data_IF_991868759936
#
_entry.id   IF_991868759936
#
_cell.length_a   1.000
_cell.length_b   1.000
_cell.length_c   1.000
_cell.angle_alpha   90.00
_cell.angle_beta   90.00
_cell.angle_gamma   90.00
#
_symmetry.space_group_name_H-M   'P 1'
#
loop_
_entity.id
_entity.type
_entity.pdbx_description
1 polymer ?
#
# COMPACT_ATOMS: atom_id res chain seq x y z
N UNK A 1 4.87 20.28 4.99
CA UNK A 1 4.81 21.36 5.23
C UNK A 1 5.13 22.80 4.38
N UNK A 2 3.89 22.39 3.84
CA UNK A 2 3.74 24.02 2.78
C UNK A 2 3.88 25.39 3.50
N UNK A 3 3.22 25.25 5.08
CA UNK A 3 3.00 26.73 5.60
C UNK A 3 3.65 26.18 7.12
N UNK A 4 4.86 26.20 7.56
CA UNK A 4 5.10 26.03 8.95
C UNK A 4 4.77 26.67 9.87
N UNK A 5 4.16 28.49 9.72
CA UNK A 5 3.74 28.69 10.30
C UNK A 5 2.47 29.01 10.34
N UNK A 6 1.27 28.10 9.59
CA UNK A 6 0.38 27.97 9.31
C UNK A 6 -0.29 26.84 11.03
N UNK A 7 -1.08 27.18 11.98
CA UNK A 7 -1.81 26.83 13.22
C UNK A 7 -3.52 26.44 12.71
N UNK A 8 -2.85 24.98 11.76
CA UNK A 8 -4.34 24.33 11.71
C UNK A 8 -4.18 23.86 12.51
N UNK A 9 -6.35 23.38 13.24
CA UNK A 9 -6.88 23.09 14.33
C UNK A 9 -6.42 21.50 14.38
N UNK A 10 -6.21 20.51 14.84
CA UNK A 10 -6.31 19.01 15.49
C UNK A 10 -6.98 18.49 14.61
N UNK A 11 -6.51 17.80 13.24
CA UNK A 11 -7.60 16.83 12.66
C UNK A 11 -7.66 15.82 12.77
N UNK A 12 -8.78 15.13 13.03
CA UNK A 12 -8.63 13.73 13.47
C UNK A 12 -9.01 13.27 11.63
N UNK A 13 -7.79 12.13 10.91
CA UNK A 13 -7.84 11.12 10.33
C UNK A 13 -7.82 9.51 10.53
N UNK A 14 -9.02 9.10 9.77
CA UNK A 14 -9.21 7.60 10.59
C UNK A 14 -8.83 7.01 8.89
N UNK A 15 -8.51 5.34 9.31
CA UNK A 15 -7.82 4.76 8.53
C UNK A 15 -8.23 3.04 9.26
N UNK A 16 -8.13 1.93 8.12
CA UNK A 16 -8.28 0.59 8.96
C UNK A 16 -6.55 0.24 8.82
N UNK A 17 -6.34 -1.07 9.57
CA UNK A 17 -5.59 -2.02 9.80
C UNK A 17 -5.92 -3.28 10.37
N UNK A 18 -5.02 -4.10 10.38
CA UNK A 18 -4.97 -5.65 10.41
C UNK A 18 -3.89 -6.46 10.89
N UNK A 19 -4.30 -7.12 12.01
CA UNK A 19 -3.47 -8.07 12.77
C UNK A 19 -2.15 -9.08 12.32
N UNK A 20 -0.92 -9.17 12.04
CA UNK A 20 0.03 -9.70 11.52
C UNK A 20 0.27 -10.78 12.36
N UNK A 21 1.32 -11.74 12.10
CA UNK A 21 2.26 -12.34 13.11
C UNK A 21 2.96 -11.41 13.64
N UNK A 22 3.95 -11.80 14.87
CA UNK A 22 4.57 -11.03 15.43
C UNK A 22 4.07 -9.57 16.62
N UNK A 23 2.53 -9.89 16.72
CA UNK A 23 1.98 -8.87 17.23
C UNK A 23 2.16 -7.31 16.90
N UNK A 24 2.02 -7.27 15.77
CA UNK A 24 1.79 -6.09 14.94
C UNK A 24 0.76 -5.75 14.18
N UNK A 25 0.43 -4.27 13.69
CA UNK A 25 -0.51 -4.06 12.86
C UNK A 25 0.00 -3.69 11.77
N UNK A 26 -0.73 -3.71 10.44
CA UNK A 26 -0.04 -3.45 9.22
C UNK A 26 -1.11 -2.46 8.68
N UNK A 27 -0.69 -1.12 8.19
CA UNK A 27 -1.69 -0.27 7.40
C UNK A 27 -1.20 0.50 6.79
N UNK A 28 -1.37 1.66 5.90
CA UNK A 28 -0.72 2.42 4.83
C UNK A 28 0.08 3.55 6.02
N UNK A 29 1.48 3.99 4.98
CA UNK A 29 1.87 4.89 5.68
C UNK A 29 1.15 6.32 5.54
N UNK A 30 0.41 6.35 4.49
CA UNK A 30 -0.48 8.01 4.23
C UNK A 30 -1.10 8.23 5.74
N UNK A 31 -2.09 7.07 6.24
CA UNK A 31 -2.96 7.10 7.53
C UNK A 31 -2.13 7.45 8.55
N UNK A 32 -0.75 6.93 8.77
CA UNK A 32 -0.57 7.41 9.90
C UNK A 32 1.30 8.50 9.73
N UNK A 33 1.46 8.75 8.87
CA UNK A 33 2.05 9.92 8.66
C UNK A 33 2.04 11.04 9.20
N UNK A 34 2.73 11.82 9.45
CA UNK A 34 2.37 12.83 10.27
C UNK A 34 1.58 12.68 11.48
N UNK A 35 0.78 11.70 12.09
CA UNK A 35 0.03 11.56 13.32
C UNK A 35 1.13 12.06 14.51
N UNK A 36 0.30 12.90 15.19
CA UNK A 36 1.11 13.03 16.91
C UNK A 36 0.71 12.19 17.90
N UNK A 37 -0.45 11.16 17.45
CA UNK A 37 -0.81 10.34 17.98
C UNK A 37 -1.47 9.12 17.69
N UNK A 38 -1.86 8.02 16.94
CA UNK A 38 -2.05 7.06 16.66
C UNK A 38 -3.03 6.30 18.19
N UNK A 39 -4.28 5.78 17.71
CA UNK A 39 -4.89 5.41 18.44
C UNK A 39 -5.78 4.24 17.67
N UNK A 40 -5.55 3.04 17.93
CA UNK A 40 -6.16 1.72 17.69
C UNK A 40 -7.22 1.41 18.12
N UNK A 41 -8.23 0.56 17.80
CA UNK A 41 -9.54 -0.08 18.13
C UNK A 41 -9.81 -1.34 18.05
N UNK A 42 -9.89 -2.39 18.75
CA UNK A 42 -10.58 -3.93 18.14
C UNK A 42 -11.79 -3.84 17.56
N UNK A 43 -12.27 -4.60 16.29
CA UNK A 43 -13.59 -5.01 16.33
C UNK A 43 -14.33 -5.01 17.61
N UNK A 44 -15.75 -4.47 17.68
CA UNK A 44 -16.49 -4.69 19.08
C UNK A 44 -16.03 -3.92 20.08
N UNK A 45 -14.94 -3.55 20.49
CA UNK A 45 -14.29 -3.25 21.41
C UNK A 45 -13.90 -1.70 21.30
N UNK A 46 -14.49 -1.03 22.47
CA UNK A 46 -14.18 0.79 22.46
C UNK A 46 -12.92 1.00 23.07
N UNK A 47 -12.65 0.28 23.94
CA UNK A 47 -11.31 0.45 24.20
C UNK A 47 -10.11 1.12 22.93
N UNK A 48 -10.02 2.32 23.18
CA UNK A 48 -8.45 2.66 22.66
C UNK A 48 -7.46 2.80 23.08
N UNK A 49 -5.95 1.91 22.33
CA UNK A 49 -5.11 1.95 22.58
C UNK A 49 -4.16 2.34 21.71
N UNK A 50 -3.11 3.10 22.61
CA UNK A 50 -2.15 3.74 22.08
C UNK A 50 -1.10 3.23 21.44
N UNK A 51 -0.90 2.97 19.88
CA UNK A 51 -0.02 2.60 18.97
C UNK A 51 1.49 3.61 18.77
N UNK A 52 2.16 3.20 18.54
CA UNK A 52 3.34 3.77 17.50
C UNK A 52 3.68 2.64 16.57
N UNK A 53 4.52 4.03 15.33
CA UNK A 53 4.95 3.13 14.40
C UNK A 53 6.14 2.85 14.37
N UNK A 54 6.12 1.61 14.30
CA UNK A 54 7.99 0.82 14.48
C UNK A 54 8.40 1.32 12.97
N UNK A 55 7.42 0.41 11.84
CA UNK A 55 8.53 0.64 10.18
C UNK A 55 7.69 1.47 9.40
N UNK A 56 7.68 2.65 8.17
CA UNK A 56 7.15 3.27 7.75
C UNK A 56 7.99 2.99 6.51
N UNK A 57 7.09 2.70 5.62
CA UNK A 57 7.60 2.50 3.59
C UNK A 57 6.36 3.62 2.93
N UNK A 58 7.07 4.48 3.20
CA UNK A 58 6.57 5.94 2.18
C UNK A 58 6.79 5.28 0.65
N UNK A 59 7.55 5.03 0.20
CA UNK A 59 7.54 4.39 -1.51
C UNK A 59 6.77 3.08 -1.53
N UNK A 60 6.39 2.63 -0.67
CA UNK A 60 5.58 1.41 -0.90
C UNK A 60 4.23 1.56 -0.16
N UNK A 61 4.36 2.75 0.56
CA UNK A 61 2.27 3.36 1.52
C UNK A 61 2.46 2.44 2.39
N UNK A 62 3.19 1.32 3.15
CA UNK A 62 2.90 0.80 4.58
C UNK A 62 3.56 1.33 5.57
N UNK A 63 2.70 0.45 6.99
CA UNK A 63 3.69 0.72 7.68
C UNK A 63 2.94 -0.59 8.64
N UNK A 64 4.33 -0.44 9.72
CA UNK A 64 4.06 -1.75 10.72
C UNK A 64 3.96 -0.51 12.15
N UNK A 65 2.90 -1.00 13.18
CA UNK A 65 2.64 -0.27 14.34
C UNK A 65 2.66 -1.60 15.24
N UNK A 66 3.02 -1.04 16.45
CA UNK A 66 3.38 -1.91 18.14
C UNK A 66 2.18 -0.92 18.73
N UNK A 67 1.57 -1.59 19.68
CA UNK A 67 1.06 -1.56 20.80
C UNK A 67 1.84 -2.01 22.07
N UNK A 68 1.87 -1.12 23.14
CA UNK A 68 2.33 -1.28 24.30
C UNK A 68 1.56 -2.11 25.48
N UNK A 69 0.25 -1.69 25.16
CA UNK A 69 -0.71 -2.86 26.23
C UNK A 69 -0.74 -4.16 25.64
N UNK A 70 -0.40 -4.98 25.55
CA UNK A 70 -0.07 -6.26 25.17
C UNK A 70 -1.61 -7.09 24.89
N UNK A 71 -2.24 -6.61 25.83
CA UNK A 71 -3.73 -7.09 25.68
C UNK A 71 -5.12 -6.78 24.78
N UNK A 72 -4.11 -5.84 24.07
CA UNK A 72 -4.84 -5.39 22.64
C UNK A 72 -4.49 -7.03 21.55
N UNK A 73 -3.70 -7.85 22.07
CA UNK A 73 -3.75 -8.73 21.22
C UNK A 73 -4.22 -9.94 21.49
N UNK A 74 -4.81 -9.67 22.82
CA UNK A 74 -5.31 -11.44 23.40
C UNK A 74 -6.99 -11.27 22.55
N UNK A 75 -6.82 -12.94 22.54
CA UNK A 75 -7.93 -13.07 21.55
C UNK A 75 -8.42 -12.44 19.79
N UNK A 76 -7.09 -12.04 19.61
CA UNK A 76 -6.78 -11.59 18.13
C UNK A 76 -5.86 -12.63 17.53
N UNK A 77 -6.66 -13.24 16.28
CA UNK A 77 -5.96 -14.12 15.29
C UNK A 77 -5.04 -13.07 14.34
N UNK A 78 -3.72 -13.57 14.08
CA UNK A 78 -3.20 -12.37 13.33
C UNK A 78 -3.24 -13.21 11.77
N UNK A 79 -3.61 -12.24 10.97
CA UNK A 79 -4.22 -12.65 9.10
C UNK A 79 -2.91 -13.45 9.01
N UNK A 80 -2.93 -14.42 8.28
CA UNK A 80 -2.14 -14.94 7.02
C UNK A 80 -1.70 -14.39 5.36
N UNK A 81 -0.90 -14.33 5.14
CA UNK A 81 -0.61 -13.49 4.18
C UNK A 81 -1.08 -14.63 2.63
N UNK A 82 -1.80 -14.61 1.52
CA UNK A 82 -1.55 -15.71 0.26
C UNK A 82 -0.97 -15.13 -0.47
N UNK A 83 -1.00 -15.24 -1.68
CA UNK A 83 -0.14 -15.30 -3.36
C UNK A 83 -0.33 -14.11 -3.89
N UNK A 84 -0.05 -13.83 -4.93
CA UNK A 84 -0.87 -12.49 -5.87
C UNK A 84 -1.87 -13.34 -6.65
N UNK A 85 -2.99 -12.37 -6.10
CA UNK A 85 -3.99 -12.98 -6.64
C UNK A 85 -4.24 -12.86 -8.59
N UNK A 86 -5.49 -13.71 -9.05
CA UNK A 86 -5.42 -13.77 -10.39
C UNK A 86 -6.22 -12.87 -10.68
N UNK A 87 -6.15 -12.19 -12.28
CA UNK A 87 -7.07 -11.14 -12.84
C UNK A 87 -8.31 -12.49 -12.72
N UNK A 88 -9.47 -11.86 -13.06
CA UNK A 88 -11.13 -12.08 -12.71
C UNK A 88 -11.44 -13.10 -11.70
N UNK A 89 -10.28 -12.72 -10.41
CA UNK A 89 -10.88 -13.60 -9.18
C UNK A 89 -10.96 -12.93 -8.49
N UNK A 90 -12.19 -13.40 -7.58
CA UNK A 90 -12.97 -12.57 -6.39
C UNK A 90 -12.27 -12.41 -5.39
N UNK A 91 -12.06 -10.61 -4.34
CA UNK A 91 -11.69 -10.26 -3.30
C UNK A 91 -12.51 -9.52 -2.79
N UNK A 92 -12.24 -9.26 -1.11
CA UNK A 92 -13.06 -8.65 -0.21
C UNK A 92 -12.38 -8.12 0.62
N UNK A 93 -12.83 -6.53 0.42
CA UNK A 93 -11.85 -5.63 1.03
C UNK A 93 -12.66 -4.97 2.45
N UNK A 94 -11.81 -5.37 3.49
CA UNK A 94 -12.42 -5.08 4.86
C UNK A 94 -11.90 -3.48 5.02
N UNK A 95 -12.34 -2.88 5.76
CA UNK A 95 -12.26 -1.39 6.98
C UNK A 95 -13.61 -1.11 7.41
N UNK A 96 -12.91 0.05 7.69
CA UNK A 96 -13.88 1.06 8.30
C UNK A 96 -14.17 2.63 7.63
N UNK A 97 -14.90 2.97 6.74
CA UNK A 97 -15.11 3.75 5.44
C UNK A 97 -15.50 5.08 6.71
N UNK A 98 -15.18 6.19 6.16
CA UNK A 98 -15.27 7.20 6.76
C UNK A 98 -15.43 7.37 8.14
N UNK A 99 -14.36 7.00 9.09
CA UNK A 99 -14.23 6.31 10.46
C UNK A 99 -15.41 6.02 11.47
N UNK A 100 -16.64 5.47 10.50
CA UNK A 100 -17.09 4.65 10.80
C UNK A 100 -16.96 3.78 12.13
N UNK A 101 -17.74 3.42 13.18
CA UNK A 101 -17.29 1.91 14.15
C UNK A 101 -18.11 0.67 14.10
N UNK A 102 -18.74 0.33 13.03
CA UNK A 102 -19.31 -1.02 12.25
C UNK A 102 -18.01 -1.07 10.96
N UNK A 103 -17.54 -1.89 10.94
CA UNK A 103 -16.68 -2.50 10.20
C UNK A 103 -17.76 -2.91 8.57
N UNK A 104 -17.19 -2.61 7.76
CA UNK A 104 -17.83 -2.79 6.47
C UNK A 104 -16.46 -3.68 5.33
N UNK A 105 -17.43 -4.40 4.56
CA UNK A 105 -16.52 -5.21 3.56
C UNK A 105 -17.25 -4.57 2.27
N UNK A 106 -16.63 -4.61 1.32
CA UNK A 106 -16.78 -4.13 -0.43
C UNK A 106 -16.14 -5.44 -1.30
N UNK A 107 -17.29 -6.38 -1.46
CA UNK A 107 -16.52 -7.45 -2.77
C UNK A 107 -16.12 -7.22 -4.29
N UNK A 108 -15.53 -7.69 -4.74
CA UNK A 108 -15.42 -7.09 -6.12
C UNK A 108 -14.44 -8.01 -6.82
N UNK A 109 -13.77 -7.59 -8.19
CA UNK A 109 -12.94 -8.85 -8.93
C UNK A 109 -11.33 -7.98 -9.05
N UNK A 110 -10.50 -8.66 -9.49
CA UNK A 110 -9.25 -8.10 -9.74
C UNK A 110 -9.36 -7.90 -10.89
N UNK A 111 -9.52 -6.85 -11.52
CA UNK A 111 -9.64 -6.18 -12.93
C UNK A 111 -8.24 -6.22 -13.74
N UNK A 112 -6.84 -5.99 -13.08
CA UNK A 112 -5.60 -5.60 -13.53
C UNK A 112 -4.84 -6.02 -12.11
N UNK A 113 -3.39 -6.57 -13.19
CA UNK A 113 -2.46 -5.97 -12.63
C UNK A 113 -1.14 -5.08 -13.07
N UNK A 114 -0.73 -4.31 -12.66
CA UNK A 114 0.62 -3.82 -13.26
C UNK A 114 1.48 -2.72 -12.23
N UNK A 115 2.20 -1.94 -12.70
CA UNK A 115 3.17 -1.03 -12.57
C UNK A 115 2.47 0.45 -12.49
N UNK A 116 1.49 1.09 -11.21
CA UNK A 116 1.26 2.20 -11.28
C UNK A 116 1.92 3.07 -10.37
N UNK A 117 1.50 4.14 -10.27
CA UNK A 117 2.11 5.82 -9.39
C UNK A 117 1.49 5.19 -8.11
N UNK A 118 2.28 5.05 -6.99
CA UNK A 118 1.98 5.32 -5.52
C UNK A 118 1.27 6.47 -5.29
N UNK A 119 0.14 6.68 -5.23
CA UNK A 119 -0.52 7.92 -4.77
C UNK A 119 0.36 9.13 -3.43
N UNK A 120 0.27 8.36 -2.46
CA UNK A 120 1.04 8.87 -1.49
C UNK A 120 2.50 9.86 -1.47
N UNK A 121 3.37 9.31 -2.29
CA UNK A 121 4.93 9.73 -2.76
C UNK A 121 4.74 10.73 -4.18
N UNK A 122 4.14 9.97 -4.87
CA UNK A 122 3.64 10.31 -6.21
C UNK A 122 4.78 10.20 -6.88
N UNK A 123 5.76 9.60 -7.19
CA UNK A 123 6.83 9.59 -7.54
C UNK A 123 7.57 8.10 -8.00
N UNK A 124 6.96 6.93 -7.14
CA UNK A 124 7.01 5.59 -7.25
C UNK A 124 5.82 4.84 -8.33
N UNK A 125 6.79 4.11 -8.85
CA UNK A 125 6.20 2.96 -9.37
C UNK A 125 5.98 1.52 -9.12
N UNK A 126 5.06 1.07 -8.35
CA UNK A 126 5.45 -0.65 -7.58
C UNK A 126 3.86 -1.19 -8.56
N UNK A 127 4.13 -2.31 -8.15
CA UNK A 127 3.64 -3.15 -8.53
C UNK A 127 1.68 -3.44 -8.06
N UNK A 128 0.94 -2.85 -8.33
CA UNK A 128 -0.51 -2.68 -7.75
C UNK A 128 -1.27 -3.90 -8.48
N UNK A 129 -2.84 -3.86 -7.55
CA UNK A 129 -3.65 -4.63 -8.21
C UNK A 129 -5.17 -3.71 -8.46
N UNK A 130 -5.95 -3.55 -9.20
CA UNK A 130 -6.83 -2.74 -9.63
C UNK A 130 -8.04 -3.66 -9.38
N UNK A 131 -8.79 -3.35 -8.45
CA UNK A 131 -10.25 -3.92 -8.10
C UNK A 131 -11.44 -3.22 -8.77
N UNK A 132 -12.41 -3.51 -8.66
CA UNK A 132 -13.88 -2.86 -9.05
C UNK A 132 -14.33 -2.85 -7.74
N UNK A 133 -13.83 -3.54 -6.64
CA UNK A 133 -14.40 -3.32 -4.98
C UNK A 133 -14.14 -1.91 -4.69
N UNK A 134 -15.74 -1.65 -4.14
CA UNK A 134 -14.95 -0.30 -3.66
C UNK A 134 -14.22 0.17 -2.40
N UNK A 135 -13.07 1.03 -2.92
CA UNK A 135 -11.96 1.56 -1.87
C UNK A 135 -12.34 2.65 -1.83
N UNK A 136 -12.77 3.07 -0.52
CA UNK A 136 -13.45 4.65 -0.03
C UNK A 136 -12.61 4.72 0.99
N UNK A 137 -12.17 6.04 1.11
CA UNK A 137 -11.83 6.94 2.84
C UNK A 137 -12.11 6.01 4.04
N UNK A 138 -10.64 5.85 4.54
CA UNK A 138 -11.46 4.48 5.95
C UNK A 138 -11.44 3.44 5.58
N UNK A 139 -11.16 2.84 4.43
CA UNK A 139 -10.79 1.61 4.09
C UNK A 139 -9.35 1.33 3.80
N UNK A 140 -8.41 2.36 3.51
CA UNK A 140 -6.83 2.90 3.71
C UNK A 140 -6.38 1.81 4.21
N UNK A 141 -5.01 1.10 4.42
CA UNK A 141 -4.85 0.12 5.46
C UNK A 141 -5.33 -0.90 5.97
N UNK A 142 -7.01 -1.19 5.63
CA UNK A 142 -7.57 -2.67 5.52
C UNK A 142 -6.93 -3.82 5.11
N UNK A 143 -7.23 -5.48 4.68
CA UNK A 143 -7.12 -6.27 4.19
C UNK A 143 -7.73 -6.06 3.35
N UNK A 144 -7.47 -6.93 2.19
CA UNK A 144 -8.08 -7.42 0.79
C UNK A 144 -8.11 -8.96 1.20
N UNK A 145 -8.83 -9.55 1.23
CA UNK A 145 -8.72 -10.97 1.55
C UNK A 145 -9.61 -11.88 0.31
N UNK A 146 -8.40 -13.19 0.10
CA UNK A 146 -9.77 -13.98 -0.91
C UNK A 146 -8.51 -15.27 0.17
N UNK A 147 -9.75 -15.90 -0.24
CA UNK A 147 -9.99 -17.76 0.40
C UNK A 147 -9.10 -17.43 1.67
N UNK A 148 -10.05 -16.71 2.76
CA UNK A 148 -9.57 -16.26 4.32
C UNK A 148 -7.76 -16.16 4.08
N UNK A 149 -6.85 -15.68 3.25
CA UNK A 149 -5.48 -15.31 3.14
C UNK A 149 -5.64 -13.65 2.75
N UNK A 150 -4.41 -13.03 3.31
CA UNK A 150 -4.11 -11.23 2.75
C UNK A 150 -3.79 -11.50 1.84
N UNK A 151 -4.32 -10.91 0.49
CA UNK A 151 -4.13 -10.41 -0.82
C UNK A 151 -3.63 -9.97 -1.15
N UNK A 152 -3.68 -8.32 -0.16
CA UNK A 152 -3.61 -7.18 -0.59
C UNK A 152 -3.82 -6.25 1.02
N UNK A 153 -3.11 -4.93 0.67
CA UNK A 153 -3.67 -3.95 1.72
C UNK A 153 -4.48 -2.42 0.78
N UNK A 154 -5.37 -3.02 1.13
CA UNK A 154 -6.17 -1.15 0.33
C UNK A 154 -5.61 -0.24 0.54
N UNK A 155 -5.51 0.71 -0.38
CA UNK A 155 -4.50 1.78 -0.13
C UNK A 155 -5.22 3.19 -0.99
N UNK A 156 -5.91 3.35 -2.23
CA UNK A 156 -6.30 4.69 -3.20
C UNK A 156 -7.29 3.91 -3.89
N UNK A 157 -7.97 5.14 -4.03
CA UNK A 157 -9.14 4.95 -5.12
C UNK A 157 -8.83 5.91 -6.26
N UNK A 158 -9.35 6.32 -7.85
CA UNK A 158 -9.14 7.53 -8.61
C UNK A 158 -10.31 8.40 -8.19
N UNK A 159 -9.84 9.64 -7.69
CA UNK A 159 -10.55 10.30 -7.95
C UNK A 159 -11.71 10.41 -8.67
N UNK A 160 -12.82 10.55 -9.06
CA UNK A 160 -13.63 11.12 -10.00
C UNK A 160 -13.67 9.65 -11.20
N UNK A 161 -13.28 8.17 -10.81
CA UNK A 161 -13.64 7.07 -11.39
C UNK A 161 -14.37 6.83 -10.24
N UNK A 162 -15.24 5.98 -10.66
CA UNK A 162 -16.59 4.78 -9.56
C UNK A 162 -15.54 3.59 -10.06
N UNK A 163 -15.76 2.44 -9.14
CA UNK A 163 -15.36 1.22 -9.01
C UNK A 163 -13.72 0.77 -9.84
N UNK A 164 -13.05 1.61 -9.03
CA UNK A 164 -11.82 1.75 -9.35
C UNK A 164 -10.75 2.06 -8.34
N UNK A 165 -10.60 0.66 -7.47
CA UNK A 165 -9.84 0.31 -6.10
C UNK A 165 -8.45 -0.49 -6.87
N UNK A 166 -7.60 0.20 -5.71
CA UNK A 166 -6.45 -0.41 -5.67
C UNK A 166 -5.78 -1.36 -4.47
N UNK A 167 -5.15 -1.99 -4.52
CA UNK A 167 -4.48 -2.50 -3.43
C UNK A 167 -3.04 -3.27 -3.73
N UNK A 168 -2.12 -2.88 -2.37
CA UNK A 168 -0.76 -3.43 -2.40
C UNK A 168 -0.95 -4.75 -2.38
N UNK A 169 -0.44 -5.53 -3.25
CA UNK A 169 -0.03 -6.97 -3.32
C UNK A 169 1.01 -7.72 -2.87
N UNK A 170 0.83 -8.72 -2.04
CA UNK A 170 1.65 -9.87 -1.71
C UNK A 170 3.38 -9.69 -2.06
N UNK A 171 3.32 -9.77 -2.95
CA UNK A 171 5.07 -9.26 -3.40
C UNK A 171 6.08 -7.87 -2.96
N UNK A 172 4.55 -6.90 -3.04
CA UNK A 172 5.50 -5.49 -2.25
C UNK A 172 5.85 -5.76 -0.88
N UNK A 173 4.51 -6.36 -0.31
CA UNK A 173 4.45 -6.64 1.23
C UNK A 173 5.52 -7.30 1.85
N UNK A 174 5.67 -8.16 1.11
CA UNK A 174 6.55 -9.08 1.50
C UNK A 174 8.27 -8.70 1.48
N UNK A 175 8.06 -8.02 0.51
CA UNK A 175 9.79 -7.34 0.29
C UNK A 175 9.39 -6.10 1.38
N UNK A 176 8.73 -5.06 1.77
CA UNK A 176 8.97 -4.47 2.81
C UNK A 176 9.05 -5.01 4.50
N UNK A 177 8.48 -6.40 4.78
CA UNK A 177 8.42 -7.04 5.70
C UNK A 177 9.40 -7.76 6.05
N UNK A 178 10.28 -8.18 4.47
CA UNK A 178 11.62 -8.72 4.61
C UNK A 178 12.42 -8.03 4.67
N UNK A 179 12.42 -7.02 4.27
CA UNK A 179 13.39 -5.51 4.22
C UNK A 179 13.71 -5.05 6.12
N UNK A 180 12.40 -4.93 6.54
CA UNK A 180 12.77 -4.56 8.00
C UNK A 180 12.69 -5.79 9.15
N UNK A 181 13.07 -7.22 8.76
CA UNK A 181 14.09 -8.10 9.73
C UNK A 181 15.28 -7.89 10.21
N UNK A 182 16.29 -6.67 9.34
CA UNK A 182 17.00 -6.35 10.37
C UNK A 182 17.36 -5.15 11.09
N UNK A 183 16.17 -4.69 11.80
CA UNK A 183 15.86 -3.82 12.36
C UNK A 183 15.74 -2.28 11.52
N UNK A 184 16.10 -2.41 10.27
CA UNK A 184 15.98 -1.27 9.28
C UNK A 184 14.87 -1.05 7.92
N UNK A 185 14.68 -0.05 7.50
CA UNK A 185 13.77 -0.11 6.13
C UNK A 185 14.46 0.89 5.54
N UNK A 186 15.32 -0.05 4.60
CA UNK A 186 16.36 0.93 3.49
C UNK A 186 15.55 1.05 2.08
N UNK A 187 13.89 0.28 1.73
CA UNK A 187 13.05 0.46 0.88
C UNK A 187 13.77 -0.18 -0.71
N UNK A 188 13.04 -0.04 -1.99
CA UNK A 188 12.88 -0.39 -2.69
C UNK A 188 13.71 0.16 -3.77
N UNK A 189 14.71 -1.06 -4.19
CA UNK A 189 16.27 -0.08 -5.35
C UNK A 189 15.65 0.64 -6.09
N UNK A 190 16.50 1.41 -6.68
CA UNK A 190 16.10 2.16 -7.91
C UNK A 190 17.23 1.78 -9.29
N UNK A 191 16.86 1.60 -10.22
CA UNK A 191 17.96 1.66 -11.53
C UNK A 191 18.43 3.29 -11.67
N UNK A 192 19.11 3.74 -11.30
CA UNK A 192 19.53 5.19 -11.13
C UNK A 192 19.60 5.43 -12.84
N UNK A 193 18.54 5.41 -13.71
CA UNK A 193 18.60 5.56 -14.72
C UNK A 193 17.10 5.92 -15.46
N UNK A 194 16.65 7.12 -16.18
CA UNK A 194 15.77 6.59 -16.88
C UNK A 194 15.89 6.07 -18.69
N UNK A 195 14.93 5.41 -18.84
CA UNK A 195 14.69 4.40 -19.76
C UNK A 195 14.17 5.05 -20.74
N UNK A 196 13.90 4.57 -21.99
CA UNK A 196 12.63 5.06 -23.24
C UNK A 196 12.79 3.86 -23.87
N UNK A 197 11.53 3.61 -24.73
CA UNK A 197 11.55 2.17 -25.30
C UNK A 197 12.41 1.99 -26.50
N UNK A 198 12.81 1.11 -27.23
CA UNK A 198 12.86 1.23 -28.80
C UNK A 198 11.75 0.27 -29.58
N UNK A 199 10.89 0.82 -29.25
CA UNK A 199 9.31 0.45 -30.01
C UNK A 199 8.94 1.11 -31.36
N UNK A 200 9.72 2.23 -31.59
CA UNK A 200 9.98 2.74 -33.04
C UNK A 200 10.81 1.93 -34.40
N UNK A 201 9.66 1.65 -35.37
CA UNK A 201 10.87 0.41 -36.09
C UNK A 201 11.48 1.51 -36.96
N UNK A 202 11.72 3.06 -36.91
CA UNK A 202 12.06 3.64 -37.72
C UNK A 202 13.29 4.18 -36.79
N UNK A 203 13.17 4.27 -35.89
CA UNK A 203 14.17 4.98 -35.28
C UNK A 203 15.39 2.96 -34.63
N UNK A 204 14.43 2.03 -34.42
CA UNK A 204 15.69 0.85 -34.75
C UNK A 204 16.47 0.73 -35.78
N UNK A 205 15.53 1.46 -36.82
CA UNK A 205 16.15 1.05 -38.37
C UNK A 205 17.39 1.83 -38.50
N UNK A 206 17.23 3.39 -37.83
CA UNK A 206 18.48 4.21 -37.69
C UNK A 206 19.53 3.48 -36.57
N UNK A 207 18.97 2.74 -35.84
CA UNK A 207 20.45 2.56 -34.58
C UNK A 207 20.82 1.39 -35.22
N UNK A 208 20.49 0.53 -36.49
CA UNK A 208 20.65 -0.80 -36.98
C UNK A 208 20.44 -2.23 -35.75
N UNK A 209 19.52 -1.64 -35.25
CA UNK A 209 18.58 -2.77 -34.23
C UNK A 209 18.26 -3.92 -35.00
N UNK A 210 18.30 -5.11 -34.72
CA UNK A 210 17.39 -6.07 -35.18
C UNK A 210 15.45 -5.69 -35.12
N UNK A 211 14.64 -6.30 -35.58
CA UNK A 211 13.38 -6.08 -35.41
C UNK A 211 12.69 -7.13 -34.91
N UNK A 212 13.03 -7.25 -33.22
CA UNK A 212 12.50 -8.07 -32.52
C UNK A 212 11.90 -7.05 -31.13
N UNK A 213 11.76 -5.71 -31.28
CA UNK A 213 11.18 -5.27 -29.92
C UNK A 213 11.81 -5.37 -28.44
N UNK A 214 13.08 -5.82 -28.78
CA UNK A 214 14.08 -5.73 -27.68
C UNK A 214 15.13 -4.64 -27.20
N UNK A 215 15.34 -4.30 -26.32
CA UNK A 215 15.86 -3.18 -25.74
C UNK A 215 15.21 -2.41 -25.38
N UNK A 216 16.27 -1.63 -24.16
CA UNK A 216 15.57 0.35 -24.03
C UNK A 216 17.19 1.35 -24.04
N UNK A 217 16.69 2.12 -24.43
CA UNK A 217 17.95 2.95 -24.27
C UNK A 217 17.98 4.09 -23.02
N UNK A 218 18.88 3.95 -22.40
CA UNK A 218 19.38 4.69 -21.53
C UNK A 218 19.26 5.92 -22.02
N UNK A 219 18.57 6.80 -21.56
CA UNK A 219 18.39 8.56 -21.70
C UNK A 219 19.15 9.28 -20.58
N UNK A 220 19.07 8.87 -19.61
CA UNK A 220 19.81 10.13 -18.41
C UNK A 220 20.33 8.73 -17.12
N UNK A 221 21.27 9.13 -16.76
CA UNK A 221 22.03 8.62 -15.51
C UNK A 221 21.81 9.56 -14.76
N UNK A 222 20.75 9.00 -13.53
CA UNK A 222 20.42 9.91 -12.59
C UNK A 222 21.65 10.05 -11.50
N UNK A 223 21.75 11.11 -10.80
CA UNK A 223 22.51 11.42 -9.53
C UNK A 223 22.05 10.33 -8.62
N UNK A 224 23.72 9.66 -7.79
CA UNK A 224 23.30 8.95 -6.65
C UNK A 224 22.72 9.93 -5.98
N UNK A 225 21.46 9.27 -5.27
CA UNK A 225 20.31 9.87 -4.61
C UNK A 225 21.15 9.69 -2.81
#
# INVERSE_FOLDING_TARGET
>A
WSAPWRFDAVQRAGGSGFVIKGKRIMTNAHVVSWARQIIVRKYQDPKPYLAKVEYIGHDCDLALLTVEDESFFEGVEPLEFGELPKVRSTVVTYGYPAGGEEISYTRGVVSRIELSVYSHIGNRRLLSVQTDAAINPGNSGGPVIQDDRVVGVAFQGISGLENTGFFIPPPVIQHFLKDTQDGKYDGFPRVGVNLATLQNPAYRALLKLPDNNQGVRVDRILPKS
#
